data_IF_817440679563
#
_entry.id   IF_817440679563
#
_cell.length_a   1.000
_cell.length_b   1.000
_cell.length_c   1.000
_cell.angle_alpha   90.00
_cell.angle_beta   90.00
_cell.angle_gamma   90.00
#
_symmetry.space_group_name_H-M   'P 1'
#
loop_
_entity.id
_entity.type
_entity.pdbx_description
1 polymer ?
#
# COMPACT_ATOMS: atom_id res chain seq x y z
N UNK A 1 -29.36 91.27 52.24
CA UNK A 1 -27.68 90.98 50.86
C UNK A 1 -26.89 90.06 51.15
N UNK A 2 -27.17 89.01 50.35
CA UNK A 2 -26.77 87.72 50.42
C UNK A 2 -26.13 87.59 49.01
N UNK A 3 -24.68 87.60 48.77
CA UNK A 3 -23.93 87.59 47.56
C UNK A 3 -23.78 85.96 47.82
N UNK A 4 -24.32 85.12 46.76
CA UNK A 4 -24.17 84.09 45.97
C UNK A 4 -23.16 83.98 45.64
N UNK A 5 -21.69 83.40 45.54
CA UNK A 5 -20.92 83.24 44.55
C UNK A 5 -21.20 82.16 43.88
N UNK A 6 -20.80 82.09 42.77
CA UNK A 6 -21.16 80.88 41.78
C UNK A 6 -19.99 80.48 41.43
N UNK A 7 -19.69 79.13 41.89
CA UNK A 7 -18.41 77.74 41.86
C UNK A 7 -18.86 77.16 40.47
N UNK A 8 -18.56 77.35 39.23
CA UNK A 8 -18.59 76.69 38.22
C UNK A 8 -17.15 75.62 37.98
N UNK A 9 -17.25 74.70 38.88
CA UNK A 9 -16.12 73.77 38.52
C UNK A 9 -16.21 73.08 37.19
N UNK A 10 -15.84 73.37 36.07
CA UNK A 10 -15.67 73.03 34.85
C UNK A 10 -14.73 71.62 35.34
N UNK A 11 -15.35 70.46 35.64
CA UNK A 11 -14.74 68.77 35.25
C UNK A 11 -14.67 68.39 34.22
N UNK A 12 -13.29 68.66 33.36
CA UNK A 12 -12.80 68.48 31.69
C UNK A 12 -13.06 66.66 32.07
N UNK A 13 -14.23 66.00 31.95
CA UNK A 13 -13.93 64.28 31.73
C UNK A 13 -12.92 64.10 30.83
N UNK A 14 -11.94 63.82 30.90
CA UNK A 14 -10.75 63.64 30.38
C UNK A 14 -11.47 62.29 29.76
N UNK A 15 -12.24 61.88 28.60
CA UNK A 15 -12.54 60.43 27.49
C UNK A 15 -11.36 59.82 27.43
N UNK A 16 -11.04 58.35 28.69
CA UNK A 16 -9.73 57.61 28.65
C UNK A 16 -10.21 56.93 27.10
N UNK A 17 -9.99 57.29 26.05
CA UNK A 17 -9.68 56.33 24.72
C UNK A 17 -8.88 55.08 25.11
N UNK A 18 -9.87 54.05 25.32
CA UNK A 18 -9.80 52.73 25.11
C UNK A 18 -9.36 52.24 23.73
N UNK A 19 -7.59 52.26 24.03
CA UNK A 19 -6.89 52.15 22.86
C UNK A 19 -7.92 49.94 22.00
N UNK A 20 -8.56 50.62 21.02
CA UNK A 20 -9.19 49.17 20.75
C UNK A 20 -8.44 48.64 20.49
N UNK A 21 -7.44 47.77 20.70
CA UNK A 21 -6.68 46.84 20.06
C UNK A 21 -7.55 45.56 20.27
N UNK A 22 -7.74 45.31 18.45
CA UNK A 22 -8.91 44.24 18.23
C UNK A 22 -7.77 42.69 18.92
N UNK A 23 -8.96 42.03 20.25
CA UNK A 23 -7.83 40.72 20.63
C UNK A 23 -7.93 39.85 19.55
N UNK A 24 -6.61 39.15 19.05
CA UNK A 24 -5.93 38.63 17.94
C UNK A 24 -6.66 37.08 18.27
N UNK A 25 -6.53 36.65 20.17
CA UNK A 25 -7.25 35.44 20.72
C UNK A 25 -7.36 34.20 20.15
N UNK A 26 -8.61 35.02 19.31
CA UNK A 26 -9.61 34.10 19.39
C UNK A 26 -9.22 33.44 17.43
N UNK A 27 -8.60 34.55 16.92
CA UNK A 27 -8.28 34.13 15.22
C UNK A 27 -6.86 33.34 15.37
N UNK A 28 -5.81 33.41 16.42
CA UNK A 28 -4.99 32.10 16.67
C UNK A 28 -5.56 30.91 16.84
N UNK A 29 -6.43 30.90 17.93
CA UNK A 29 -6.83 29.52 18.60
C UNK A 29 -7.74 29.11 17.26
N UNK A 30 -8.54 29.67 16.48
CA UNK A 30 -9.02 29.17 14.97
C UNK A 30 -8.27 28.63 14.33
N UNK A 31 -6.72 29.49 14.31
CA UNK A 31 -5.61 28.83 13.08
C UNK A 31 -5.16 27.55 13.79
N UNK A 32 -4.75 27.43 15.14
CA UNK A 32 -4.14 26.73 15.99
C UNK A 32 -5.35 25.31 15.81
N UNK A 33 -6.48 25.16 15.75
CA UNK A 33 -7.40 23.89 15.77
C UNK A 33 -7.58 23.56 14.25
N UNK A 34 -7.26 24.80 13.35
CA UNK A 34 -7.53 23.74 12.02
C UNK A 34 -5.87 23.30 11.89
N UNK A 35 -4.93 23.68 11.93
CA UNK A 35 -3.28 23.04 12.44
C UNK A 35 -3.52 21.61 13.20
N UNK A 36 -4.00 21.75 13.87
CA UNK A 36 -3.85 20.17 14.98
C UNK A 36 -4.76 19.62 14.33
N UNK A 37 -6.25 19.29 13.48
CA UNK A 37 -7.04 18.96 12.52
C UNK A 37 -6.66 18.21 11.86
N UNK A 38 -5.41 19.15 10.77
CA UNK A 38 -5.07 18.96 9.39
C UNK A 38 -3.98 17.80 9.94
N UNK A 39 -3.22 18.25 10.95
CA UNK A 39 -2.43 17.16 11.37
C UNK A 39 -2.77 15.74 11.99
N UNK A 40 -4.05 15.69 12.45
CA UNK A 40 -3.92 14.70 13.01
C UNK A 40 -4.95 13.60 12.06
N UNK A 41 -6.08 14.39 10.72
CA UNK A 41 -6.13 13.78 9.85
C UNK A 41 -5.01 13.72 8.73
N UNK A 42 -3.99 13.76 8.72
CA UNK A 42 -3.42 13.91 7.90
C UNK A 42 -2.42 12.42 8.33
N UNK A 43 -2.30 12.30 9.57
CA UNK A 43 -1.26 11.42 10.18
C UNK A 43 -2.39 9.61 10.05
N UNK A 44 -3.37 9.88 9.74
CA UNK A 44 -4.19 8.71 9.07
C UNK A 44 -4.31 8.05 7.92
N UNK A 45 -3.55 8.96 6.68
CA UNK A 45 -3.39 8.70 5.64
C UNK A 45 -1.41 7.98 5.81
N UNK A 46 -1.49 6.93 6.89
CA UNK A 46 -0.38 6.25 6.46
C UNK A 46 -0.61 5.78 5.16
N UNK A 47 0.14 6.02 3.87
CA UNK A 47 -0.30 5.34 2.56
C UNK A 47 0.52 3.65 3.23
N UNK A 48 0.05 2.77 2.93
CA UNK A 48 0.64 1.70 2.99
C UNK A 48 1.46 1.84 1.68
N UNK A 49 2.60 2.74 1.90
CA UNK A 49 3.77 2.28 0.53
C UNK A 49 3.88 0.88 1.21
N UNK A 50 3.86 0.33 0.16
CA UNK A 50 4.49 -1.10 -0.32
C UNK A 50 5.84 -1.07 -0.20
N UNK A 51 6.46 -1.11 1.03
CA UNK A 51 7.89 -1.78 0.76
C UNK A 51 8.51 -2.46 -0.34
N UNK A 52 8.13 -2.09 -1.62
CA UNK A 52 8.68 -3.31 -1.91
C UNK A 52 10.02 -3.11 -1.90
N UNK A 53 10.61 -4.10 -1.11
CA UNK A 53 12.29 -4.19 -1.14
C UNK A 53 12.05 -4.91 -2.22
N UNK A 54 12.44 -4.04 -3.50
CA UNK A 54 13.26 -4.83 -4.47
C UNK A 54 14.68 -5.24 -4.03
N UNK A 55 15.07 -6.27 -4.03
CA UNK A 55 16.86 -6.23 -4.44
C UNK A 55 17.25 -5.59 -5.10
N UNK A 56 18.24 -4.60 -4.16
CA UNK A 56 19.60 -4.02 -5.28
C UNK A 56 19.84 -4.94 -6.29
N UNK A 57 20.37 -4.56 -7.14
CA UNK A 57 20.65 -5.42 -8.49
C UNK A 57 22.41 -5.26 -7.95
N UNK A 58 22.66 -5.59 -6.36
CA UNK A 58 24.06 -5.64 -5.79
C UNK A 58 24.61 -6.72 -6.09
N UNK A 59 25.67 -6.77 -6.58
CA UNK A 59 26.77 -7.67 -6.82
C UNK A 59 26.72 -8.77 -6.03
N UNK A 60 25.93 -9.29 -5.54
CA UNK A 60 25.40 -10.48 -4.97
C UNK A 60 24.70 -11.38 -5.15
N UNK A 61 24.90 -12.53 -5.51
CA UNK A 61 24.35 -14.02 -6.03
C UNK A 61 23.31 -14.25 -4.90
N UNK A 62 22.15 -13.40 -4.71
CA UNK A 62 21.22 -13.36 -3.54
C UNK A 62 20.42 -14.24 -4.32
N UNK A 63 20.82 -16.01 -4.86
CA UNK A 63 19.74 -16.86 -5.30
C UNK A 63 18.76 -16.93 -4.49
N UNK A 64 17.53 -15.91 -4.66
CA UNK A 64 16.21 -16.29 -3.61
C UNK A 64 16.24 -17.95 -4.24
N UNK A 65 16.56 -18.75 -2.73
CA UNK A 65 16.19 -20.13 -3.17
C UNK A 65 15.19 -20.45 -3.61
N UNK A 66 14.59 -21.21 -4.82
CA UNK A 66 13.34 -21.72 -5.08
C UNK A 66 12.73 -22.54 -4.03
N UNK A 67 13.30 -23.17 -3.02
CA UNK A 67 12.78 -23.67 -1.88
C UNK A 67 12.19 -22.88 -0.74
N UNK A 68 12.17 -21.11 -0.44
CA UNK A 68 12.09 -20.04 -0.34
C UNK A 68 11.51 -19.07 -0.95
N UNK A 69 10.74 -19.52 -1.83
CA UNK A 69 10.26 -18.44 -2.49
C UNK A 69 9.13 -19.30 -3.61
N UNK A 70 8.14 -18.37 -3.70
CA UNK A 70 6.77 -18.56 -4.44
C UNK A 70 7.23 -17.79 -5.65
N UNK A 71 6.80 -17.87 -6.76
CA UNK A 71 6.38 -17.02 -7.99
C UNK A 71 4.89 -17.62 -8.55
N UNK A 72 4.12 -16.41 -8.33
CA UNK A 72 2.50 -16.25 -8.96
C UNK A 72 2.55 -15.22 -10.18
N UNK A 73 1.87 -15.78 -11.10
CA UNK A 73 2.01 -15.24 -12.47
C UNK A 73 0.49 -14.95 -12.29
N UNK A 74 0.23 -13.95 -12.50
CA UNK A 74 -1.80 -13.46 -12.85
C UNK A 74 -1.68 -13.84 -14.49
N UNK A 75 -2.97 -13.95 -14.25
CA UNK A 75 -2.74 -14.70 -16.00
C UNK A 75 -4.63 -13.32 -16.67
N UNK A 76 -4.91 -13.89 -17.56
CA UNK A 76 -6.10 -13.81 -17.81
C UNK A 76 -7.32 -14.02 -17.39
N UNK A 77 -8.63 -13.15 -17.11
CA UNK A 77 -9.82 -14.02 -16.62
C UNK A 77 -9.62 -14.69 -15.29
N UNK A 78 -9.36 -13.49 -14.58
CA UNK A 78 -9.10 -13.89 -12.78
C UNK A 78 -8.46 -15.09 -12.90
N UNK A 79 -7.74 -15.41 -13.69
CA UNK A 79 -6.81 -17.10 -13.14
C UNK A 79 -5.06 -16.82 -12.94
N UNK A 80 -5.48 -17.54 -12.35
CA UNK A 80 -3.47 -17.78 -11.03
C UNK A 80 -3.00 -18.50 -11.78
N UNK A 81 -1.59 -18.66 -11.81
CA UNK A 81 -1.05 -19.28 -12.08
C UNK A 81 0.58 -19.42 -10.84
N UNK A 82 0.87 -20.71 -10.29
CA UNK A 82 2.09 -19.98 -9.58
C UNK A 82 3.00 -21.60 -10.05
N UNK A 83 4.08 -21.36 -9.40
CA UNK A 83 5.35 -22.82 -9.77
C UNK A 83 6.30 -22.18 -8.48
N UNK A 84 7.20 -23.31 -8.37
CA UNK A 84 8.09 -22.75 -7.28
C UNK A 84 9.20 -23.33 -8.31
N UNK A 85 9.44 -23.52 -9.27
CA UNK A 85 11.28 -23.84 -9.84
C UNK A 85 11.28 -22.65 -10.39
N UNK A 86 13.19 -23.20 -10.30
CA UNK A 86 13.92 -22.16 -11.17
C UNK A 86 13.74 -21.96 -12.78
N UNK A 87 13.71 -20.73 -13.03
CA UNK A 87 13.79 -20.42 -14.61
C UNK A 87 14.53 -21.12 -15.52
N UNK A 88 15.42 -21.74 -15.25
CA UNK A 88 16.42 -22.48 -15.61
C UNK A 88 15.56 -24.03 -15.98
N UNK A 89 14.95 -24.53 -15.35
CA UNK A 89 14.38 -25.87 -15.08
C UNK A 89 12.75 -25.92 -15.79
N UNK A 90 12.22 -24.02 -15.84
CA UNK A 90 10.63 -23.88 -15.79
C UNK A 90 10.02 -24.53 -16.99
N UNK A 91 8.85 -25.67 -17.02
CA UNK A 91 8.58 -26.23 -17.78
C UNK A 91 6.82 -25.46 -18.11
N UNK A 92 6.11 -25.40 -18.97
CA UNK A 92 4.42 -25.00 -19.25
C UNK A 92 3.52 -26.11 -18.48
N UNK A 93 4.28 -27.41 -18.11
CA UNK A 93 3.79 -28.31 -17.02
C UNK A 93 4.05 -27.98 -15.77
N UNK A 94 4.31 -26.93 -15.17
CA UNK A 94 5.14 -26.60 -13.59
C UNK A 94 4.50 -25.57 -13.17
N UNK A 95 3.39 -25.12 -13.95
CA UNK A 95 2.98 -23.64 -13.68
C UNK A 95 1.32 -24.71 -13.84
N UNK A 96 0.80 -24.52 -12.07
CA UNK A 96 -0.33 -24.94 -11.61
C UNK A 96 -1.04 -23.88 -11.52
N UNK A 97 -2.42 -24.69 -12.15
CA UNK A 97 -3.80 -23.39 -12.28
C UNK A 97 -4.06 -23.03 -10.48
N UNK A 98 -4.35 -21.84 -10.06
CA UNK A 98 -5.29 -21.66 -8.62
C UNK A 98 -6.17 -20.58 -8.88
N UNK A 99 -6.72 -19.62 -8.03
CA UNK A 99 -7.96 -19.02 -8.32
C UNK A 99 -7.56 -18.26 -6.56
N UNK A 100 -8.92 -16.94 -6.92
CA UNK A 100 -8.14 -15.56 -5.90
C UNK A 100 -9.29 -16.16 -4.58
N UNK A 101 -9.80 -17.76 -4.51
CA UNK A 101 -10.77 -17.84 -2.80
C UNK A 101 -9.33 -18.64 -1.80
N UNK A 102 -10.21 -17.86 -1.11
CA UNK A 102 -9.51 -18.87 0.34
C UNK A 102 -8.94 -20.01 0.17
N UNK A 103 -9.44 -21.19 -0.70
CA UNK A 103 -9.32 -22.32 0.16
C UNK A 103 -8.44 -22.46 -1.83
N UNK A 104 -7.39 -21.63 -2.37
CA UNK A 104 -6.98 -21.70 -3.83
C UNK A 104 -5.37 -20.89 -3.36
N UNK A 105 -5.47 -19.92 -3.64
CA UNK A 105 -3.61 -19.14 -3.39
C UNK A 105 -3.76 -18.43 -1.86
N UNK A 106 -4.27 -18.09 -1.18
CA UNK A 106 -4.49 -18.32 0.44
C UNK A 106 -3.55 -19.33 1.12
N UNK A 107 -4.70 -20.50 0.99
CA UNK A 107 -4.36 -21.65 1.49
C UNK A 107 -2.53 -22.35 0.75
N UNK A 108 -2.50 -21.92 -0.49
CA UNK A 108 -1.58 -22.56 -0.79
C UNK A 108 -0.20 -21.62 0.04
N UNK A 109 0.21 -20.29 0.04
CA UNK A 109 0.86 -19.50 0.33
C UNK A 109 1.39 -19.82 1.63
N UNK A 110 -0.08 -20.09 2.74
CA UNK A 110 0.36 -20.76 3.97
C UNK A 110 0.77 -22.17 3.97
N UNK A 111 0.50 -22.42 3.41
CA UNK A 111 1.13 -24.13 3.12
C UNK A 111 2.74 -24.05 2.54
N UNK A 112 2.34 -23.13 1.59
CA UNK A 112 4.51 -23.13 1.62
C UNK A 112 4.95 -22.62 2.45
N UNK A 113 4.69 -21.24 3.09
CA UNK A 113 5.12 -20.67 4.05
C UNK A 113 5.42 -21.60 5.13
N UNK A 114 4.83 -22.24 5.55
CA UNK A 114 5.14 -23.65 6.04
C UNK A 114 5.80 -24.83 6.31
N UNK A 115 5.83 -25.21 5.19
CA UNK A 115 6.81 -25.97 4.46
C UNK A 115 8.12 -25.40 4.19
N UNK A 116 8.21 -24.05 4.02
CA UNK A 116 9.50 -23.48 4.19
C UNK A 116 10.79 -23.87 4.72
N UNK A 117 11.92 -23.98 4.42
CA UNK A 117 12.97 -24.32 5.51
C UNK A 117 13.12 -23.11 6.22
N UNK A 118 13.16 -21.90 5.82
CA UNK A 118 13.24 -20.59 6.77
C UNK A 118 11.91 -19.61 6.30
N UNK A 119 11.07 -19.49 6.90
CA UNK A 119 9.69 -18.98 6.91
C UNK A 119 10.21 -17.28 7.21
N UNK A 120 11.16 -17.12 7.54
CA UNK A 120 11.42 -15.58 7.93
C UNK A 120 12.20 -14.80 6.76
N UNK A 121 12.21 -15.87 5.76
CA UNK A 121 12.96 -15.77 4.43
C UNK A 121 12.10 -15.94 3.03
N UNK A 122 11.15 -16.17 3.23
CA UNK A 122 9.95 -16.95 2.42
C UNK A 122 9.73 -15.59 2.04
N UNK A 123 9.56 -15.28 0.26
CA UNK A 123 9.75 -14.85 -0.58
C UNK A 123 8.14 -14.78 -1.71
N UNK A 124 6.73 -14.19 -1.61
CA UNK A 124 6.34 -14.28 -2.88
C UNK A 124 6.84 -13.31 -4.00
N UNK A 125 6.68 -13.95 -4.89
CA UNK A 125 7.11 -13.41 -6.31
C UNK A 125 5.63 -12.93 -7.38
N UNK A 126 5.17 -12.05 -7.23
CA UNK A 126 4.08 -11.36 -8.07
C UNK A 126 4.44 -10.98 -9.42
N UNK A 127 3.69 -11.69 -10.35
CA UNK A 127 4.49 -11.36 -11.81
C UNK A 127 2.97 -11.15 -12.62
N UNK A 128 2.38 -10.07 -12.94
CA UNK A 128 1.69 -9.37 -13.60
C UNK A 128 1.53 -10.09 -15.24
N UNK A 129 0.84 -10.62 -16.07
CA UNK A 129 1.27 -10.85 -17.07
C UNK A 129 0.50 -9.80 -17.79
N UNK A 130 0.54 -9.23 -19.04
CA UNK A 130 -0.08 -8.16 -19.94
C UNK A 130 -1.39 -8.16 -20.24
N UNK A 131 -2.05 -9.38 -20.09
CA UNK A 131 -3.42 -9.52 -19.95
C UNK A 131 -4.03 -9.62 -18.59
N UNK A 132 -3.38 -9.54 -17.80
CA UNK A 132 -3.68 -9.43 -15.97
C UNK A 132 -5.00 -8.39 -16.23
N UNK A 133 -5.76 -8.51 -15.36
CA UNK A 133 -6.71 -7.48 -14.80
C UNK A 133 -5.75 -6.46 -13.68
N UNK A 134 -5.66 -5.25 -13.66
CA UNK A 134 -5.05 -4.20 -12.36
C UNK A 134 -5.74 -5.07 -11.11
N UNK A 135 -7.18 -5.13 -11.22
CA UNK A 135 -8.11 -5.45 -10.23
C UNK A 135 -7.39 -7.23 -9.50
N UNK A 136 -6.67 -7.69 -10.23
CA UNK A 136 -6.28 -9.21 -9.54
C UNK A 136 -4.85 -9.02 -9.23
N UNK A 137 -4.41 -8.02 -9.38
CA UNK A 137 -3.12 -7.19 -8.77
C UNK A 137 -3.51 -6.54 -7.41
N UNK A 138 -4.17 -5.95 -7.44
CA UNK A 138 -5.21 -5.18 -5.73
C UNK A 138 -5.20 -6.74 -5.01
N UNK A 139 -5.71 -7.47 -5.93
CA UNK A 139 -6.45 -8.87 -5.20
C UNK A 139 -5.46 -9.56 -4.41
N UNK A 140 -4.56 -9.63 -5.33
CA UNK A 140 -3.06 -10.96 -4.18
C UNK A 140 -2.32 -9.88 -3.38
N UNK A 141 -2.40 -8.51 -3.86
CA UNK A 141 -1.85 -7.72 -2.18
C UNK A 141 -2.72 -7.86 -0.93
N UNK A 142 -3.74 -7.88 -1.19
CA UNK A 142 -4.79 -7.78 -0.15
C UNK A 142 -4.83 -9.29 0.17
N UNK A 143 -4.11 -10.55 -0.74
CA UNK A 143 -4.00 -11.34 0.11
C UNK A 143 -2.37 -11.20 1.14
N UNK A 144 -1.21 -10.66 0.15
CA UNK A 144 -0.31 -10.73 1.19
C UNK A 144 -0.59 -10.25 2.34
N UNK A 145 -1.52 -9.00 2.44
CA UNK A 145 -2.07 -8.31 3.76
C UNK A 145 -2.29 -9.76 4.68
N UNK A 146 -3.86 -10.28 4.43
CA UNK A 146 -4.05 -11.79 4.96
C UNK A 146 -3.52 -12.50 5.66
N UNK A 147 -2.58 -12.89 4.69
CA UNK A 147 -1.97 -14.25 5.06
C UNK A 147 -0.67 -13.43 5.92
N UNK A 148 -0.28 -12.26 6.02
CA UNK A 148 0.35 -11.20 6.84
C UNK A 148 2.09 -11.60 6.05
N UNK A 149 1.94 -12.00 4.83
CA UNK A 149 3.36 -11.97 3.98
C UNK A 149 3.83 -10.50 3.74
N UNK A 150 4.65 -10.78 4.59
CA UNK A 150 5.64 -9.45 5.06
C UNK A 150 6.61 -9.11 4.05
N UNK A 151 7.32 -10.31 3.22
CA UNK A 151 8.53 -10.21 1.62
C UNK A 151 7.45 -10.93 0.51
N UNK A 152 7.07 -9.43 0.11
CA UNK A 152 7.06 -10.32 -1.56
C UNK A 152 7.40 -8.81 -2.54
N UNK A 153 7.32 -9.37 -3.51
CA UNK A 153 7.59 -8.21 -4.54
C UNK A 153 6.98 -8.47 -6.26
N UNK A 154 7.06 -7.70 -6.68
CA UNK A 154 6.06 -7.07 -7.73
C UNK A 154 7.14 -6.82 -9.03
N UNK A 155 7.47 -8.05 -10.03
CA UNK A 155 7.93 -8.03 -10.91
C UNK A 155 7.90 -8.38 -12.61
N UNK A 156 7.99 -7.95 -13.35
CA UNK A 156 8.02 -8.47 -14.97
C UNK A 156 8.03 -9.58 -15.40
N UNK A 157 7.15 -10.47 -16.35
CA UNK A 157 7.72 -11.88 -16.56
C UNK A 157 9.04 -11.82 -17.08
N UNK A 158 9.61 -12.85 -17.29
CA UNK A 158 11.26 -13.24 -17.73
C UNK A 158 10.52 -13.85 -19.45
N UNK A 159 10.93 -13.69 -20.07
CA UNK A 159 10.67 -14.29 -21.41
C UNK A 159 10.28 -15.56 -21.44
N UNK A 160 10.99 -16.75 -20.62
CA UNK A 160 10.57 -17.82 -20.76
C UNK A 160 9.30 -18.65 -19.69
N UNK A 161 9.19 -17.58 -18.98
CA UNK A 161 7.91 -17.76 -18.04
C UNK A 161 6.62 -17.21 -19.30
N UNK A 162 6.83 -15.98 -19.77
CA UNK A 162 5.92 -15.83 -21.02
C UNK A 162 5.57 -16.72 -22.16
N UNK A 163 5.98 -17.70 -22.51
CA UNK A 163 6.47 -18.88 -23.38
C UNK A 163 5.71 -19.83 -22.74
N UNK A 164 5.95 -20.24 -20.97
CA UNK A 164 5.27 -21.28 -20.52
C UNK A 164 3.88 -20.57 -19.98
N UNK A 165 3.70 -19.72 -20.25
CA UNK A 165 2.17 -18.79 -19.86
C UNK A 165 1.24 -18.54 -21.35
N UNK A 166 1.57 -18.53 -21.99
CA UNK A 166 1.34 -18.22 -23.67
C UNK A 166 0.41 -19.48 -24.14
N UNK A 167 2.03 -20.47 -24.03
CA UNK A 167 0.70 -22.00 -24.03
C UNK A 167 -0.22 -22.65 -23.34
N UNK A 168 0.14 -22.58 -22.07
CA UNK A 168 -1.15 -22.85 -21.43
C UNK A 168 -2.41 -21.98 -22.04
N UNK A 169 -2.31 -20.80 -21.85
CA UNK A 169 -3.76 -20.10 -22.67
C UNK A 169 -4.12 -20.48 -23.57
N UNK A 170 -3.00 -21.24 -24.87
CA UNK A 170 -3.55 -21.52 -26.10
C UNK A 170 -3.99 -23.32 -26.17
N UNK A 171 -3.15 -23.77 -25.09
CA UNK A 171 -4.38 -25.33 -24.57
C UNK A 171 -5.47 -25.46 -24.60
N UNK A 172 -6.03 -23.99 -23.40
CA UNK A 172 -7.19 -23.96 -22.75
C UNK A 172 -7.72 -23.30 -23.74
N UNK A 173 -7.52 -22.89 -24.70
CA UNK A 173 -8.45 -22.24 -25.87
C UNK A 173 -8.64 -23.35 -26.57
N UNK A 174 -7.83 -24.33 -26.84
CA UNK A 174 -8.20 -25.03 -28.09
C UNK A 174 -9.04 -26.29 -27.23
N UNK A 175 -8.84 -26.53 -25.78
CA UNK A 175 -9.54 -27.65 -25.33
C UNK A 175 -11.32 -26.97 -24.75
N UNK A 176 -11.75 -25.84 -25.38
CA UNK A 176 -12.68 -25.15 -25.16
C UNK A 176 -13.95 -24.94 -26.42
N UNK A 177 -13.29 -25.01 -27.82
CA UNK A 177 -13.57 -25.50 -29.09
C UNK A 177 -14.28 -26.58 -28.92
#
# INVERSE_FOLDING_TARGET
MAEIEENLAKGKRQSKRRSTKPDMTPMVDLGFLLITFFMFTSTFSNPNIMKLTMPEKGKGNSEISTENSITIILGKNDKIYWHQKDLKELTTMDLIESNFTANGIRKLILEKYSQSKKPENFTVIIKPSNEANFKNTVDILDEMEITNMRRYALVDLFPKEVLAYRNIDEAQIMKNK
#
